data_IF_051676787318
#
_entry.id   IF_051676787318
#
_cell.length_a   1.000
_cell.length_b   1.000
_cell.length_c   1.000
_cell.angle_alpha   90.00
_cell.angle_beta   90.00
_cell.angle_gamma   90.00
#
_symmetry.space_group_name_H-M   'P 1'
#
loop_
_entity.id
_entity.type
_entity.pdbx_description
1 polymer ?
#
# COMPACT_ATOMS: atom_id res chain seq x y z
N UNK A 1 -16.89 -24.73 -0.20
CA UNK A 1 -15.48 -24.26 0.53
C UNK A 1 -15.53 -25.86 1.64
N UNK A 2 -13.78 -26.41 1.00
CA UNK A 2 -12.99 -26.50 2.30
C UNK A 2 -12.70 -25.77 2.82
N UNK A 3 -12.46 -25.98 4.12
CA UNK A 3 -12.07 -25.60 5.47
C UNK A 3 -10.40 -25.15 5.23
N UNK A 4 -9.58 -25.95 4.42
CA UNK A 4 -8.60 -25.27 4.23
C UNK A 4 -8.30 -24.08 2.99
N UNK A 5 -9.55 -23.93 2.29
CA UNK A 5 -9.47 -22.94 0.97
C UNK A 5 -9.93 -21.67 2.21
N UNK A 6 -11.04 -21.79 2.92
CA UNK A 6 -10.94 -20.41 3.79
C UNK A 6 -9.66 -20.38 4.74
N UNK A 7 -8.59 -21.29 5.27
CA UNK A 7 -7.56 -20.66 5.99
C UNK A 7 -6.45 -20.87 5.33
N UNK A 8 -6.63 -20.99 3.93
CA UNK A 8 -5.60 -20.11 2.86
C UNK A 8 -5.80 -19.06 2.59
N UNK A 9 -7.48 -18.30 2.00
CA UNK A 9 -7.73 -17.29 1.95
C UNK A 9 -7.48 -16.28 3.07
N UNK A 10 -7.39 -16.63 4.19
CA UNK A 10 -7.12 -16.16 5.28
C UNK A 10 -5.87 -15.55 5.63
N UNK A 11 -4.93 -16.73 5.65
CA UNK A 11 -3.47 -16.27 5.18
C UNK A 11 -3.06 -15.55 4.15
N UNK A 12 -3.55 -15.59 3.60
CA UNK A 12 -3.31 -14.97 1.83
C UNK A 12 -3.63 -13.08 2.56
N UNK A 13 -4.68 -12.88 2.68
CA UNK A 13 -5.38 -11.87 2.66
C UNK A 13 -4.68 -11.32 4.56
N UNK A 14 -4.36 -11.58 5.47
CA UNK A 14 -3.30 -11.10 6.41
C UNK A 14 -1.74 -10.85 6.00
N UNK A 15 -1.55 -11.85 5.30
CA UNK A 15 -0.31 -11.31 4.42
C UNK A 15 0.34 -10.39 4.03
N UNK A 16 -0.94 -10.18 2.88
CA UNK A 16 -1.03 -9.12 2.02
C UNK A 16 -1.48 -7.15 2.94
N UNK A 17 -1.79 -7.95 3.79
CA UNK A 17 -2.58 -6.76 5.19
C UNK A 17 -1.49 -6.17 5.43
N UNK A 18 -0.41 -7.01 6.17
CA UNK A 18 0.97 -6.29 6.54
C UNK A 18 1.75 -5.99 5.67
N UNK A 19 2.17 -6.09 4.70
CA UNK A 19 2.71 -5.72 3.49
C UNK A 19 2.02 -4.10 2.87
N UNK A 20 0.51 -4.36 2.97
CA UNK A 20 -0.12 -2.71 2.63
C UNK A 20 0.11 -1.84 3.75
N UNK A 21 0.07 -2.14 5.22
CA UNK A 21 0.52 -1.24 6.50
C UNK A 21 1.77 -1.04 6.22
N UNK A 22 2.62 -1.85 6.29
CA UNK A 22 4.24 -1.57 5.97
C UNK A 22 4.38 -0.58 4.53
N UNK A 23 4.25 -0.70 3.86
CA UNK A 23 3.66 0.30 2.37
C UNK A 23 3.12 1.38 2.77
N UNK A 24 1.95 1.44 3.58
CA UNK A 24 1.72 2.79 4.16
C UNK A 24 2.49 3.42 4.96
N UNK A 25 2.82 2.83 5.86
CA UNK A 25 3.86 3.46 6.79
C UNK A 25 5.35 4.22 6.04
N UNK A 26 5.67 3.69 5.10
CA UNK A 26 7.07 3.96 4.46
C UNK A 26 6.83 5.20 3.61
N UNK A 27 5.31 4.93 2.86
CA UNK A 27 4.95 6.15 2.35
C UNK A 27 4.64 7.31 2.93
N UNK A 28 4.04 7.37 4.14
CA UNK A 28 3.81 8.36 5.16
C UNK A 28 5.64 8.64 5.53
N UNK A 29 6.16 7.83 5.94
CA UNK A 29 7.65 8.36 5.63
C UNK A 29 8.42 9.32 5.10
N UNK A 30 8.50 8.51 3.81
CA UNK A 30 9.00 9.19 2.40
C UNK A 30 8.04 10.50 2.59
N UNK A 31 6.61 10.43 2.63
CA UNK A 31 6.22 11.99 1.96
C UNK A 31 6.69 12.80 2.85
N UNK A 32 6.52 12.48 4.59
CA UNK A 32 6.79 13.66 5.83
C UNK A 32 8.79 13.97 5.22
N UNK A 33 9.43 13.30 4.77
CA UNK A 33 10.72 13.32 4.62
C UNK A 33 10.69 14.63 3.17
N UNK A 34 10.42 14.26 2.37
CA UNK A 34 10.11 15.14 1.06
C UNK A 34 9.69 16.10 1.42
N UNK A 35 8.66 16.92 2.20
CA UNK A 35 8.27 17.97 3.07
C UNK A 35 9.82 18.52 4.00
N UNK A 36 9.96 17.68 4.73
CA UNK A 36 10.80 18.35 5.30
C UNK A 36 12.17 18.11 4.97
N UNK A 37 13.06 17.96 3.57
CA UNK A 37 13.76 18.02 3.08
C UNK A 37 14.19 19.49 2.35
N UNK A 38 12.66 20.09 1.76
CA UNK A 38 12.17 20.98 0.72
C UNK A 38 12.16 21.02 -0.69
N UNK A 39 12.63 19.54 -0.83
CA UNK A 39 12.34 18.92 -2.66
C UNK A 39 10.76 19.05 -2.61
N UNK A 40 9.88 19.08 -1.50
CA UNK A 40 8.17 19.31 -2.09
C UNK A 40 7.60 20.65 -1.09
N UNK A 41 7.68 21.79 -1.47
CA UNK A 41 7.36 22.65 -1.13
C UNK A 41 5.73 22.73 -1.06
N UNK A 42 4.90 23.27 0.39
CA UNK A 42 3.68 23.39 0.12
C UNK A 42 3.20 24.34 -0.36
N UNK A 43 2.77 24.76 -1.00
CA UNK A 43 2.13 26.55 -1.69
C UNK A 43 1.11 26.49 -0.51
N UNK A 44 1.73 27.82 0.07
CA UNK A 44 0.78 28.34 1.31
C UNK A 44 0.29 29.95 0.68
N UNK A 45 0.30 30.20 -0.22
CA UNK A 45 0.33 31.43 -0.54
C UNK A 45 -1.01 32.23 -0.85
N UNK A 46 -2.07 31.08 -1.03
CA UNK A 46 -3.30 31.49 -1.26
C UNK A 46 -4.69 31.27 -0.45
N UNK A 47 -5.21 31.71 -0.33
CA UNK A 47 -6.23 30.44 0.82
C UNK A 47 -6.93 29.52 -0.27
N UNK A 48 -7.42 29.12 -1.72
CA UNK A 48 -7.28 28.29 -2.62
C UNK A 48 -6.19 27.40 -2.32
N UNK A 49 -4.55 27.53 -2.15
CA UNK A 49 -3.48 27.03 -1.98
C UNK A 49 -3.59 26.17 -0.45
N UNK A 50 -3.89 27.00 0.23
CA UNK A 50 -4.54 26.14 1.33
C UNK A 50 -5.36 24.86 1.66
N UNK A 51 -6.51 25.19 0.71
CA UNK A 51 -7.55 24.33 1.09
C UNK A 51 -6.67 23.00 0.03
N UNK A 52 -6.24 23.10 -0.99
CA UNK A 52 -5.50 22.14 -1.82
C UNK A 52 -4.89 21.62 -1.36
N UNK A 53 -3.98 21.93 -0.26
CA UNK A 53 -2.79 21.27 0.47
C UNK A 53 -3.23 19.66 1.13
N UNK A 54 -4.57 19.72 1.22
CA UNK A 54 -4.52 18.17 2.11
C UNK A 54 -5.08 17.29 0.63
N UNK A 55 -5.75 17.62 -0.78
CA UNK A 55 -6.07 16.79 -1.64
C UNK A 55 -4.63 16.38 -2.20
N UNK A 56 -3.57 17.12 -2.59
CA UNK A 56 -1.98 17.17 -2.98
C UNK A 56 -1.41 16.90 -2.25
N UNK A 57 -1.11 16.65 -0.98
CA UNK A 57 -0.34 15.91 -0.01
C UNK A 57 -1.33 14.32 0.02
N UNK A 58 -2.69 13.94 -0.02
CA UNK A 58 -2.75 12.78 -0.18
C UNK A 58 -2.36 12.25 -1.56
N UNK A 59 -2.78 12.87 -2.96
CA UNK A 59 -2.01 12.06 -4.17
C UNK A 59 -0.44 11.81 -4.29
N UNK A 60 0.19 12.53 -2.95
CA UNK A 60 1.74 12.31 -2.91
C UNK A 60 2.03 11.08 -2.41
N UNK A 61 0.98 11.45 -1.19
CA UNK A 61 0.95 9.60 -0.36
C UNK A 61 0.66 8.57 -1.16
N UNK A 62 -0.35 8.62 -2.12
CA UNK A 62 -0.95 7.53 -2.81
C UNK A 62 -0.11 7.26 -4.18
N UNK A 63 0.81 8.23 -4.82
CA UNK A 63 1.79 7.42 -5.88
C UNK A 63 2.97 6.66 -5.24
N UNK A 64 3.65 7.75 -4.06
CA UNK A 64 4.14 6.82 -3.18
C UNK A 64 3.77 5.20 -2.35
N UNK A 65 2.71 5.68 -2.25
CA UNK A 65 2.12 3.79 -1.90
C UNK A 65 2.28 2.69 -3.11
N UNK A 66 1.73 3.47 -3.96
CA UNK A 66 1.87 2.66 -5.54
C UNK A 66 2.30 1.88 -5.88
N UNK A 67 3.72 2.89 -5.63
CA UNK A 67 5.44 2.53 -5.84
C UNK A 67 6.00 1.19 -4.87
N UNK A 68 5.31 0.49 -3.84
CA UNK A 68 5.51 -0.43 -3.24
C UNK A 68 4.30 -1.50 -4.31
N UNK A 69 3.34 -1.55 -4.65
CA UNK A 69 2.53 -1.83 -5.30
C UNK A 69 3.06 -3.54 -5.74
N UNK A 70 3.99 -3.24 -6.82
CA UNK A 70 4.55 -4.07 -7.78
C UNK A 70 5.48 -5.20 -6.81
N UNK A 71 6.21 -5.00 -5.67
CA UNK A 71 6.38 -5.49 -4.24
C UNK A 71 5.43 -6.65 -3.99
N UNK A 72 4.28 -5.52 -3.59
CA UNK A 72 3.42 -6.63 -2.50
C UNK A 72 2.55 -7.60 -3.61
N UNK A 73 2.97 -7.09 -4.73
CA UNK A 73 2.08 -8.05 -5.74
C UNK A 73 3.03 -9.57 -6.08
N UNK A 74 4.65 -9.22 -6.05
CA UNK A 74 5.28 -10.10 -5.81
C UNK A 74 5.70 -11.06 -5.57
N UNK A 75 5.29 -10.59 -3.76
CA UNK A 75 5.59 -11.35 -2.69
C UNK A 75 3.94 -12.27 -2.59
N UNK A 76 3.08 -11.04 -2.97
CA UNK A 76 1.54 -11.90 -2.76
C UNK A 76 1.45 -12.80 -3.72
N UNK A 77 1.82 -13.22 -5.26
CA UNK A 77 1.91 -14.60 -5.72
C UNK A 77 3.02 -15.60 -5.42
N UNK A 78 3.88 -14.91 -4.40
CA UNK A 78 5.06 -16.17 -4.14
C UNK A 78 4.72 -16.90 -2.99
N UNK A 79 3.59 -16.04 -2.02
CA UNK A 79 2.81 -16.98 -1.25
C UNK A 79 1.69 -17.51 -1.51
N UNK A 80 0.91 -17.56 -2.59
CA UNK A 80 -0.33 -17.90 -3.21
C UNK A 80 0.85 -19.06 -3.81
N UNK A 81 1.45 -18.91 -4.23
CA UNK A 81 1.90 -20.60 -4.79
C UNK A 81 2.67 -21.39 -3.99
N UNK A 82 3.34 -20.39 -2.80
CA UNK A 82 3.61 -21.35 -1.23
C UNK A 82 2.29 -22.06 -1.09
N UNK A 83 1.19 -21.62 -0.78
CA UNK A 83 -0.33 -22.28 -0.61
C UNK A 83 -0.43 -23.29 -1.35
N UNK A 84 -0.09 -23.04 -2.62
CA UNK A 84 -0.63 -23.78 -3.69
C UNK A 84 -1.94 -23.05 -3.97
N UNK A 85 -1.91 -22.75 -5.37
CA UNK A 85 -3.24 -22.19 -6.70
C UNK A 85 -4.20 -23.05 -6.52
N UNK A 86 -4.36 -24.70 -6.60
CA UNK A 86 -5.59 -25.11 -6.46
C UNK A 86 -6.24 -25.13 -5.21
N UNK A 87 -5.12 -25.27 -4.13
CA UNK A 87 -5.94 -24.99 -2.45
C UNK A 87 -6.80 -23.88 -2.38
N UNK A 88 -6.47 -22.46 -3.22
CA UNK A 88 -7.13 -21.31 -3.57
C UNK A 88 -8.79 -21.30 -4.30
N UNK A 89 -8.48 -22.23 -4.99
CA UNK A 89 -9.42 -22.27 -6.06
C UNK A 89 -10.22 -23.33 -5.90
N UNK A 90 -10.27 -24.08 -5.06
CA UNK A 90 -11.09 -25.61 -4.84
C UNK A 90 -11.98 -24.90 -3.85
N UNK A 91 -13.71 -24.85 -4.44
CA UNK A 91 -14.51 -23.98 -3.98
C UNK A 91 -15.56 -24.82 -3.71
#
# INVERSE_FOLDING_TARGET
>A
MPQATLQAWLSLYAAVGVMVAMCAVFAVIKTAYDYRSGTSRLPTATVLDKVLVAPRMWVRWQLNYLLGAPAILGIALYFAHYLGFGTLVDV
#
